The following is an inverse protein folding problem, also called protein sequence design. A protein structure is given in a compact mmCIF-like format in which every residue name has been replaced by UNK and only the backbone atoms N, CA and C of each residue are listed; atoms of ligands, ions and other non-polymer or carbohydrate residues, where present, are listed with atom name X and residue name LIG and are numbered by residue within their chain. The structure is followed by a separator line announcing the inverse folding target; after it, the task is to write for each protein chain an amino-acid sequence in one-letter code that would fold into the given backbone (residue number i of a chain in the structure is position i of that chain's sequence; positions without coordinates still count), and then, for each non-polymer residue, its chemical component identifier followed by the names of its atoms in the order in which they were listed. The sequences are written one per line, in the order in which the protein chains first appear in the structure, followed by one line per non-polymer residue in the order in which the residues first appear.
data_IF_932178656754
#
_entry.id   IF_932178656754
#
_cell.length_a   1.000
_cell.length_b   1.000
_cell.length_c   1.000
_cell.angle_alpha   90.00
_cell.angle_beta   90.00
_cell.angle_gamma   90.00
#
_symmetry.space_group_name_H-M   'P 1'
#
loop_
_entity.id
_entity.type
_entity.pdbx_description
1 polymer ?
#
# COMPACT_ATOMS: atom_id res chain seq x y z
N UNK A 1 -12.94 17.88 4.47
CA UNK A 1 -11.55 17.55 3.66
C UNK A 1 -11.44 15.79 3.68
N UNK A 2 -11.36 15.05 2.21
CA UNK A 2 -10.64 13.83 2.71
C UNK A 2 -9.33 13.80 2.77
N UNK A 3 -9.17 12.67 3.43
CA UNK A 3 -7.28 12.36 3.83
C UNK A 3 -7.47 11.05 2.71
N UNK A 4 -5.78 11.33 2.18
CA UNK A 4 -5.07 10.67 1.44
C UNK A 4 -4.25 10.13 2.14
N UNK A 5 -4.43 8.37 1.61
CA UNK A 5 -3.73 7.26 2.58
C UNK A 5 -2.97 6.66 1.81
N UNK A 6 -1.75 6.28 2.06
CA UNK A 6 -1.60 4.72 1.07
C UNK A 6 -1.75 3.49 2.30
N UNK A 7 -2.16 2.55 1.66
CA UNK A 7 -2.58 1.31 2.23
C UNK A 7 -1.57 0.10 1.48
N UNK A 8 -0.63 -0.33 3.27
CA UNK A 8 0.42 -1.46 2.48
C UNK A 8 -0.50 -2.52 2.35
N UNK A 9 0.27 -3.91 1.79
CA UNK A 9 -0.50 -5.05 1.05
C UNK A 9 -1.22 -5.87 2.40
N UNK A 10 -0.93 -6.11 2.92
CA UNK A 10 -1.70 -6.78 4.12
C UNK A 10 -2.59 -6.05 4.73
N UNK A 11 -2.67 -4.92 4.93
CA UNK A 11 -3.58 -3.42 5.84
C UNK A 11 -4.65 -3.96 4.41
N UNK A 12 -4.83 -3.65 2.94
CA UNK A 12 -5.22 -3.77 2.01
C UNK A 12 -6.18 -5.25 1.88
N UNK A 13 -5.29 -6.12 2.16
CA UNK A 13 -5.91 -7.73 2.26
C UNK A 13 -6.74 -7.71 3.13
N UNK A 14 -6.73 -7.21 4.95
CA UNK A 14 -7.78 -7.35 5.50
C UNK A 14 -8.85 -6.35 5.59
N UNK A 15 -8.71 -5.03 5.03
CA UNK A 15 -9.44 -3.98 4.73
C UNK A 15 -11.17 -4.93 4.20
N UNK A 16 -10.36 -5.56 2.74
CA UNK A 16 -11.01 -6.55 1.47
C UNK A 16 -12.06 -7.65 2.45
N UNK A 17 -10.93 -7.86 3.31
CA UNK A 17 -11.54 -9.43 4.35
C UNK A 17 -12.80 -8.66 5.33
N UNK A 18 -13.00 -7.13 5.78
CA UNK A 18 -14.02 -7.33 6.82
C UNK A 18 -13.36 -6.65 8.04
N UNK A 19 -11.96 -6.57 8.24
CA UNK A 19 -11.40 -5.50 9.15
C UNK A 19 -12.57 -4.65 9.53
N UNK A 20 -12.97 -4.21 10.89
CA UNK A 20 -13.60 -3.53 11.25
C UNK A 20 -12.69 -2.47 11.78
N UNK A 21 -11.91 -2.44 12.27
CA UNK A 21 -10.81 -1.30 12.39
C UNK A 21 -9.69 -0.29 11.00
N UNK A 22 -9.99 -1.65 10.44
CA UNK A 22 -9.39 -0.61 9.35
C UNK A 22 -10.38 0.05 8.61
N UNK A 23 -11.80 -0.45 8.33
CA UNK A 23 -12.46 0.11 8.01
C UNK A 23 -13.11 1.38 8.59
N UNK A 24 -12.81 1.32 9.58
CA UNK A 24 -13.21 2.47 10.70
C UNK A 24 -12.35 3.61 10.12
N UNK A 25 -10.99 3.40 10.51
CA UNK A 25 -9.46 4.13 10.02
C UNK A 25 -9.78 4.59 8.48
N UNK A 26 -10.08 4.08 7.72
CA UNK A 26 -9.88 4.48 6.32
C UNK A 26 -11.30 5.26 5.60
N UNK A 27 -12.41 5.42 6.69
CA UNK A 27 -13.18 5.82 5.96
C UNK A 27 -13.58 7.28 6.02
N UNK A 28 -14.33 7.71 4.92
CA UNK A 28 -14.46 8.46 4.06
C UNK A 28 -12.79 9.28 3.73
N UNK A 29 -11.98 8.40 3.56
CA UNK A 29 -10.45 8.74 2.89
C UNK A 29 -10.34 8.65 1.35
N UNK A 30 -9.20 8.64 0.78
CA UNK A 30 -9.41 8.56 -0.45
C UNK A 30 -7.92 7.64 0.20
N UNK A 31 -8.32 6.82 -0.78
CA UNK A 31 -7.46 5.29 -0.20
C UNK A 31 -6.57 4.93 -2.01
N UNK A 32 -5.61 5.01 -1.78
CA UNK A 32 -4.20 4.89 -2.82
C UNK A 32 -3.25 3.78 -2.52
N UNK A 33 -2.83 3.24 -3.37
CA UNK A 33 -2.08 1.66 -3.60
C UNK A 33 -0.74 2.04 -4.83
N UNK A 34 0.02 0.78 -4.69
CA UNK A 34 1.42 0.56 -5.21
C UNK A 34 0.67 -0.13 -6.34
N UNK A 35 1.48 0.13 -7.71
CA UNK A 35 1.02 -1.11 -8.29
C UNK A 35 1.09 -2.13 -7.82
N UNK A 36 2.83 -2.41 -6.92
CA UNK A 36 2.68 -4.11 -6.09
C UNK A 36 2.31 -4.04 -5.04
N UNK A 37 1.33 -3.54 -4.69
CA UNK A 37 0.18 -4.21 -3.98
C UNK A 37 -0.87 -4.91 -4.78
N UNK A 38 -1.53 -4.56 -5.87
CA UNK A 38 -2.40 -4.58 -6.81
C UNK A 38 -1.97 -6.19 -7.12
N UNK A 39 -0.68 -5.97 -7.45
CA UNK A 39 0.19 -7.50 -8.13
C UNK A 39 -0.12 -8.56 -6.93
N UNK A 40 0.41 -8.32 -5.76
CA UNK A 40 0.50 -8.87 -4.61
C UNK A 40 -0.97 -9.78 -4.02
N UNK A 41 -2.04 -8.73 -4.12
CA UNK A 41 -3.28 -8.96 -3.93
C UNK A 41 -4.18 -9.92 -5.04
N UNK A 42 -3.58 -9.52 -6.37
CA UNK A 42 -4.41 -10.38 -6.94
C UNK A 42 -3.67 -11.70 -7.34
N UNK A 43 -2.38 -11.74 -7.14
CA UNK A 43 -1.36 -13.26 -7.25
C UNK A 43 -1.22 -14.20 -5.85
N UNK A 44 -2.00 -13.32 -4.67
CA UNK A 44 -2.42 -14.07 -3.68
C UNK A 44 -2.75 -15.33 -3.61
N UNK A 45 -2.24 -16.26 -2.53
CA UNK A 45 -1.99 -17.73 -2.84
C UNK A 45 -3.77 -17.84 -2.25
N UNK A 46 -4.37 -17.58 -1.29
CA UNK A 46 -5.56 -17.61 -0.85
C UNK A 46 -6.41 -16.86 -1.74
N UNK A 47 -6.50 -16.26 -2.20
CA UNK A 47 -7.39 -15.59 -3.67
C UNK A 47 -8.13 -16.72 -4.80
N UNK A 48 -9.31 -16.85 -4.77
CA UNK A 48 -9.47 -18.11 -5.84
C UNK A 48 -9.59 -17.25 -6.70
N UNK A 49 -9.12 -18.06 -7.81
CA UNK A 49 -9.42 -17.44 -9.66
C UNK A 49 -10.39 -17.07 -9.98
N UNK A 50 -11.83 -17.37 -9.37
CA UNK A 50 -13.32 -17.14 -8.88
C UNK A 50 -13.33 -15.64 -8.68
N UNK A 51 -12.94 -15.27 -7.80
CA UNK A 51 -12.68 -13.82 -7.12
C UNK A 51 -12.15 -13.01 -7.43
N UNK A 52 -10.86 -13.34 -8.46
CA UNK A 52 -10.12 -11.99 -9.37
C UNK A 52 -11.17 -11.12 -9.57
N UNK A 53 -12.13 -11.87 -11.17
CA UNK A 53 -12.66 -10.58 -11.51
C UNK A 53 -13.75 -9.72 -10.15
N UNK A 54 -14.15 -10.16 -9.28
CA UNK A 54 -14.73 -9.53 -8.14
C UNK A 54 -13.76 -8.50 -7.40
N UNK A 55 -12.74 -8.72 -7.30
CA UNK A 55 -11.81 -7.84 -6.73
C UNK A 55 -10.95 -7.08 -7.50
N UNK A 56 -10.69 -7.35 -8.85
CA UNK A 56 -10.17 -6.21 -9.78
C UNK A 56 -11.41 -5.01 -9.69
N UNK A 57 -12.70 -5.32 -9.89
CA UNK A 57 -13.89 -4.45 -9.73
C UNK A 57 -13.37 -3.61 -8.23
N UNK A 58 -13.73 -3.97 -7.07
CA UNK A 58 -13.13 -3.20 -6.26
C UNK A 58 -12.06 -2.41 -6.02
N UNK A 59 -11.11 -2.73 -6.78
CA UNK A 59 -9.69 -2.19 -6.70
C UNK A 59 -9.88 -0.67 -7.96
N UNK A 60 -11.17 -0.69 -8.47
CA UNK A 60 -11.38 0.62 -9.26
C UNK A 60 -11.77 1.56 -8.39
N UNK A 61 -12.43 1.35 -7.08
CA UNK A 61 -12.46 2.57 -6.29
C UNK A 61 -11.29 3.20 -5.59
N UNK A 62 -9.75 2.48 -5.37
CA UNK A 62 -8.60 3.02 -5.45
C UNK A 62 -7.88 3.76 -6.29
N UNK A 63 -6.84 4.74 -6.15
CA UNK A 63 -5.86 5.16 -6.96
C UNK A 63 -4.87 4.51 -6.67
N UNK A 64 -4.51 3.65 -7.33
CA UNK A 64 -3.50 2.89 -7.89
C UNK A 64 -2.12 3.39 -9.00
N UNK A 65 -1.22 3.50 -7.98
CA UNK A 65 0.26 4.23 -8.93
C UNK A 65 1.17 2.92 -9.23
N UNK A 66 1.37 3.72 -10.43
CA UNK A 66 2.55 3.12 -11.24
C UNK A 66 3.79 3.00 -10.78
N UNK A 67 4.50 1.87 -11.20
CA UNK A 67 6.22 1.71 -10.74
C UNK A 67 6.60 3.23 -12.30
N UNK A 68 6.58 4.21 -11.80
CA UNK A 68 6.46 4.93 -12.89
C UNK A 68 8.57 5.87 -12.27
N UNK A 69 9.41 5.99 -12.95
CA UNK A 69 10.73 6.97 -12.78
C UNK A 69 10.74 7.26 -11.50
N UNK A 70 9.79 8.07 -11.37
CA UNK A 70 10.16 9.01 -9.73
C UNK A 70 10.32 7.50 -8.56
N UNK A 71 8.87 6.99 -8.51
CA UNK A 71 8.59 6.08 -7.95
C UNK A 71 10.19 5.00 -7.72
N UNK A 72 10.73 4.69 -8.70
CA UNK A 72 11.58 3.45 -8.96
C UNK A 72 12.71 3.98 -8.61
N UNK A 73 13.22 5.21 -9.15
CA UNK A 73 14.42 5.78 -7.99
C UNK A 73 14.36 5.92 -6.63
N UNK A 74 13.17 6.38 -6.02
CA UNK A 74 12.80 6.49 -4.75
C UNK A 74 13.24 4.74 -3.83
N UNK A 75 12.58 4.12 -5.06
CA UNK A 75 12.52 2.52 -4.15
C UNK A 75 14.07 2.08 -4.39
N UNK A 76 14.69 2.50 -5.53
CA UNK A 76 16.30 1.67 -5.20
C UNK A 76 16.83 2.45 -3.91
N UNK A 77 16.77 3.82 -3.33
CA UNK A 77 17.29 4.69 -2.79
C UNK A 77 16.84 3.98 -1.02
N UNK A 78 15.71 3.69 -0.89
CA UNK A 78 15.13 3.28 0.58
C UNK A 78 15.25 1.47 0.54
N UNK A 79 15.51 0.48 -0.74
CA UNK A 79 16.52 -0.46 -0.75
C UNK A 79 17.92 -0.50 -0.11
N UNK A 80 18.73 0.16 -0.67
CA UNK A 80 20.04 1.01 -0.08
C UNK A 80 20.06 1.30 0.99
N UNK A 81 19.40 1.99 1.85
CA UNK A 81 19.44 3.28 3.04
C UNK A 81 19.25 1.46 4.06
N UNK A 82 17.59 0.82 3.80
CA UNK A 82 16.94 0.28 5.03
C UNK A 82 16.96 -0.72 4.61
N UNK A 83 17.63 -1.41 3.78
CA UNK A 83 17.77 -3.37 3.15
C UNK A 83 16.25 -3.71 2.83
N UNK A 84 14.96 -2.79 2.49
CA UNK A 84 14.23 -3.21 2.41
C UNK A 84 14.06 -4.26 1.40
N UNK A 85 12.78 -4.96 1.20
CA UNK A 85 12.20 -5.86 0.32
C UNK A 85 11.82 -5.59 -1.02
N UNK A 86 11.84 -6.22 -2.32
CA UNK A 86 11.24 -5.06 -3.20
C UNK A 86 10.00 -4.68 -3.46
N UNK A 87 9.18 -5.48 -2.56
CA UNK A 87 7.95 -4.87 -2.81
C UNK A 87 7.80 -4.07 -1.94
N UNK A 88 8.04 -3.82 -0.61
CA UNK A 88 8.09 -3.62 0.23
C UNK A 88 8.73 -1.50 0.25
N UNK A 89 9.93 -2.04 -0.48
CA UNK A 89 10.44 -0.27 -1.05
C UNK A 89 9.39 0.00 -2.12
N UNK A 90 9.06 -0.33 -3.18
CA UNK A 90 8.40 -0.11 -4.04
C UNK A 90 7.11 0.57 -3.59
N UNK A 91 6.29 0.01 -2.44
CA UNK A 91 5.43 0.62 -1.41
C UNK A 91 5.86 1.97 -0.54
N UNK A 92 6.66 2.15 -0.59
CA UNK A 92 6.87 2.78 0.99
C UNK A 92 7.54 4.58 -0.55
N UNK A 93 7.96 3.73 -1.36
CA UNK A 93 8.85 4.89 -2.72
C UNK A 93 7.21 5.65 -2.79
N UNK A 94 6.14 5.20 -3.32
CA UNK A 94 4.72 5.20 -3.42
C UNK A 94 4.24 6.48 -2.72
N UNK A 95 4.31 6.22 -1.66
CA UNK A 95 4.10 7.00 -0.36
C UNK A 95 4.76 8.16 -0.55
N UNK A 96 6.02 8.20 -0.18
CA UNK A 96 6.83 9.20 -0.61
C UNK A 96 6.64 10.25 -1.66
N UNK A 97 6.70 9.73 -2.83
CA UNK A 97 6.56 10.16 -4.17
C UNK A 97 5.29 10.96 -4.48
N UNK A 98 4.31 10.22 -3.49
CA UNK A 98 2.79 11.48 -3.37
C UNK A 98 2.56 11.93 -2.37
N UNK A 99 3.73 11.77 -1.52
CA UNK A 99 3.32 12.49 -0.14
C UNK A 99 2.26 11.87 0.89
N UNK A 100 1.79 10.90 0.88
CA UNK A 100 0.97 9.87 1.20
C UNK A 100 1.47 9.63 2.40
N UNK A 101 0.38 9.70 3.42
CA UNK A 101 0.57 8.42 5.21
C UNK A 101 0.49 7.09 4.72
N UNK A 102 1.65 6.88 5.45
CA UNK A 102 1.25 5.00 4.77
C UNK A 102 0.30 4.28 6.16
N UNK A 103 0.05 3.88 5.70
CA UNK A 103 -0.74 2.82 6.99
C UNK A 103 -0.22 1.31 7.13
N UNK A 104 0.20 0.76 7.69
CA UNK A 104 0.77 -0.34 7.72
C UNK A 104 0.96 -1.20 8.88
N UNK A 105 0.95 -2.60 8.86
CA UNK A 105 0.86 -3.02 10.77
C UNK A 105 2.45 -4.30 10.69
N UNK A 106 3.23 -3.63 9.67
CA UNK A 106 4.75 -4.09 9.26
C UNK A 106 5.32 -3.78 9.82
N UNK A 107 5.91 -3.78 11.36
CA UNK A 107 7.03 -3.02 11.82
C UNK A 107 8.37 -2.31 11.36
N UNK A 108 8.73 -3.65 9.81
CA UNK A 108 9.92 -3.23 9.30
C UNK A 108 9.91 -1.70 8.62
N UNK A 109 8.26 -0.85 8.28
CA UNK A 109 7.90 -0.06 7.44
C UNK A 109 8.30 1.67 8.86
N UNK A 110 8.54 1.17 10.24
CA UNK A 110 8.94 2.27 11.57
C UNK A 110 10.28 2.94 11.10
N UNK A 111 10.85 1.96 10.39
CA UNK A 111 12.66 2.47 10.17
C UNK A 111 12.63 3.77 9.29
N UNK A 112 11.43 4.06 8.96
CA UNK A 112 11.29 5.54 7.40
C UNK A 112 10.12 6.49 7.94
N UNK A 113 9.92 6.48 9.40
CA UNK A 113 9.06 7.52 10.11
C UNK A 113 9.63 9.43 9.70
N UNK A 114 10.97 9.11 9.67
CA UNK A 114 11.93 10.29 9.64
C UNK A 114 11.46 10.50 8.01
N UNK A 115 11.16 9.63 7.18
CA UNK A 115 10.82 10.56 5.18
C UNK A 115 9.30 10.29 5.21
N UNK A 116 8.92 9.49 5.52
CA UNK A 116 7.40 9.06 5.42
C UNK A 116 6.72 8.73 6.38
N UNK A 117 5.51 9.38 6.47
CA UNK A 117 4.79 9.36 7.52
C UNK A 117 3.94 7.95 7.51
N UNK A 118 4.49 7.15 8.84
CA UNK A 118 3.86 6.26 8.74
C UNK A 118 2.99 5.85 10.03
N UNK A 119 1.86 5.40 9.78
CA UNK A 119 1.09 4.99 11.15
C UNK A 119 0.55 3.51 11.05
N UNK A 120 1.38 2.92 12.21
CA UNK A 120 1.06 1.85 12.53
C UNK A 120 -0.17 1.50 12.78
N UNK A 121 -0.59 0.24 12.74
CA UNK A 121 -1.94 -0.47 13.59
C UNK A 121 -1.41 -1.24 14.74
#
# INVERSE_FOLDING_TARGET
MSENLCLDSNVLIDLLGGDQKIASLTQGCLIHISVATRIELLSWPKLRLDQIPGTRALLTNFKVHPLDDAVELQAIEFRRAFKMKLGDSIIAATAFAHELALLTSDKHFARLKNVVEVRML
#
